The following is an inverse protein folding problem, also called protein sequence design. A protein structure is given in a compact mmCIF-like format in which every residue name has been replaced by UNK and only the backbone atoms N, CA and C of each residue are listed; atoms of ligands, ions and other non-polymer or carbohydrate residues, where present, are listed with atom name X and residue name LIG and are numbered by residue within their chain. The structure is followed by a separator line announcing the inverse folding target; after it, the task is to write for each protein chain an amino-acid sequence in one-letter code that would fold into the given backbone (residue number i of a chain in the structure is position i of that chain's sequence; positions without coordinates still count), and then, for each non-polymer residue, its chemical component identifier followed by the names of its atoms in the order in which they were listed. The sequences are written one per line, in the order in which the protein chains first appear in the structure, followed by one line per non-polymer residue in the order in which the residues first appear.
data_IF_144235547276
#
_entry.id   IF_144235547276
#
_cell.length_a   1.000
_cell.length_b   1.000
_cell.length_c   1.000
_cell.angle_alpha   90.00
_cell.angle_beta   90.00
_cell.angle_gamma   90.00
#
_symmetry.space_group_name_H-M   'P 1'
#
loop_
_entity.id
_entity.type
_entity.pdbx_description
1 polymer ?
#
# COMPACT_ATOMS: atom_id res chain seq x y z
N UNK A 1 10.67 -9.07 9.97
CA UNK A 1 10.76 -7.70 9.10
C UNK A 1 10.05 -8.28 7.93
N UNK A 2 8.48 -8.29 8.12
CA UNK A 2 7.97 -9.03 6.99
C UNK A 2 6.70 -8.31 6.51
N UNK A 3 6.25 -7.39 7.20
CA UNK A 3 5.29 -6.55 6.59
C UNK A 3 5.42 -5.77 5.92
N UNK A 4 6.53 -5.13 5.42
CA UNK A 4 6.58 -4.32 4.18
C UNK A 4 6.61 -4.95 2.53
N UNK A 5 6.92 -6.40 2.70
CA UNK A 5 6.59 -7.27 1.52
C UNK A 5 5.02 -7.58 1.48
N UNK A 6 4.72 -7.71 2.66
CA UNK A 6 3.46 -8.33 2.42
C UNK A 6 2.15 -7.37 1.92
N UNK A 7 1.50 -7.35 0.62
CA UNK A 7 0.54 -6.73 0.53
C UNK A 7 -0.84 -6.28 1.80
N UNK A 8 -1.33 -7.81 1.76
CA UNK A 8 -2.43 -7.50 3.08
C UNK A 8 -1.94 -6.38 3.75
N UNK A 9 -0.58 -6.70 4.71
CA UNK A 9 -0.04 -6.13 5.59
C UNK A 9 -0.06 -4.31 5.36
N UNK A 10 0.30 -4.13 4.05
CA UNK A 10 0.61 -2.95 3.27
C UNK A 10 -0.80 -1.54 3.59
N UNK A 11 -2.33 -2.37 4.26
CA UNK A 11 -3.27 -1.65 4.19
C UNK A 11 -4.86 -2.43 3.75
N UNK A 12 -4.65 -3.00 2.98
CA UNK A 12 -5.55 -4.29 2.77
C UNK A 12 -6.83 -4.79 4.23
N UNK A 13 -5.59 -4.83 5.25
CA UNK A 13 -5.85 -5.77 6.39
C UNK A 13 -6.80 -4.28 6.99
N UNK A 14 -6.39 -3.64 7.07
CA UNK A 14 -6.15 -2.65 8.30
C UNK A 14 -8.07 -1.61 7.20
N UNK A 15 -7.76 -1.68 6.07
CA UNK A 15 -9.08 -0.65 5.36
C UNK A 15 -10.44 -2.01 5.54
N UNK A 16 -10.19 -3.07 5.09
CA UNK A 16 -10.99 -4.32 5.60
C UNK A 16 -11.40 -3.95 7.80
N UNK A 17 -10.89 -4.06 7.96
CA UNK A 17 -11.40 -3.66 9.55
C UNK A 17 -11.90 -2.94 9.97
N UNK A 18 -11.29 -1.56 9.24
CA UNK A 18 -11.98 -0.15 8.89
C UNK A 18 -13.95 -0.38 8.62
N UNK A 19 -14.00 -1.05 8.09
CA UNK A 19 -15.19 -1.13 7.19
C UNK A 19 -16.24 -2.08 8.23
N UNK A 20 -15.40 -3.27 8.45
CA UNK A 20 -16.32 -4.29 9.23
C UNK A 20 -16.81 -3.41 10.29
N UNK A 21 -15.51 -2.62 11.42
CA UNK A 21 -15.95 -1.90 12.67
C UNK A 21 -17.33 -1.28 12.12
N UNK A 22 -17.39 -0.37 10.98
CA UNK A 22 -17.94 0.57 10.70
C UNK A 22 -19.70 -0.13 10.78
N UNK A 23 -19.76 -1.43 9.86
CA UNK A 23 -21.17 -2.02 9.81
C UNK A 23 -21.10 -2.51 11.27
N UNK A 24 -20.35 -2.86 11.79
CA UNK A 24 -20.68 -3.65 13.08
C UNK A 24 -21.33 -2.49 13.87
N UNK A 25 -20.60 -1.34 14.51
CA UNK A 25 -21.58 -0.14 15.27
C UNK A 25 -23.09 -0.07 14.41
N UNK A 26 -22.82 0.23 12.95
CA UNK A 26 -24.17 0.47 12.45
C UNK A 26 -25.55 -0.51 12.86
N UNK A 27 -24.83 -2.04 12.53
CA UNK A 27 -25.84 -3.38 13.19
C UNK A 27 -25.91 -3.01 14.47
N UNK A 28 -25.02 -2.77 15.21
CA UNK A 28 -26.13 -2.51 16.51
C UNK A 28 -26.67 -1.57 16.88
N UNK A 29 -26.57 -0.61 16.50
CA UNK A 29 -27.47 1.04 16.52
C UNK A 29 -28.98 0.49 15.58
N UNK A 30 -28.87 -0.22 15.01
CA UNK A 30 -30.17 -0.02 14.23
C UNK A 30 -30.78 -1.46 15.57
N UNK A 31 -29.87 -2.32 16.06
CA UNK A 31 -30.92 -3.23 16.84
C UNK A 31 -31.25 -2.55 18.02
N UNK A 32 -30.16 -1.67 18.41
CA UNK A 32 -30.90 -0.69 19.90
C UNK A 32 -31.93 0.14 19.46
N UNK A 33 -32.20 0.39 17.80
CA UNK A 33 -33.28 1.62 17.74
C UNK A 33 -34.34 0.81 17.56
N UNK A 34 -34.37 -0.27 16.93
CA UNK A 34 -36.07 -1.26 16.57
C UNK A 34 -36.12 -2.27 18.08
N UNK A 35 -35.01 -2.52 18.33
CA UNK A 35 -35.75 -3.78 19.38
C UNK A 35 -35.16 -3.38 21.08
N UNK A 36 -34.96 -2.19 21.26
CA UNK A 36 -34.24 -1.57 22.17
C UNK A 36 -33.29 -2.65 23.06
N UNK A 37 -32.35 -3.54 22.23
CA UNK A 37 -31.68 -4.39 22.65
C UNK A 37 -30.29 -4.09 22.01
N UNK A 38 -29.12 -5.43 22.25
CA UNK A 38 -27.77 -5.70 21.40
C UNK A 38 -28.13 -6.58 20.86
N UNK A 39 -28.26 -7.13 19.67
CA UNK A 39 -27.45 -8.56 19.04
C UNK A 39 -26.48 -8.92 19.44
N UNK A 40 -26.21 -10.16 19.99
CA UNK A 40 -24.77 -10.74 19.93
C UNK A 40 -25.10 -11.44 18.56
N UNK A 41 -23.73 -11.39 18.04
CA UNK A 41 -23.67 -11.28 16.42
C UNK A 41 -22.64 -13.05 16.35
N UNK A 42 -23.41 -13.75 16.07
CA UNK A 42 -23.15 -15.14 15.76
C UNK A 42 -21.98 -15.52 14.29
N UNK A 43 -21.21 -16.25 14.23
CA UNK A 43 -20.65 -16.44 13.22
C UNK A 43 -20.94 -16.25 11.89
N UNK A 44 -22.39 -17.08 11.76
CA UNK A 44 -22.75 -16.37 10.20
C UNK A 44 -23.28 -15.11 9.94
N UNK A 45 -23.08 -14.40 10.77
CA UNK A 45 -23.59 -12.83 10.84
C UNK A 45 -21.95 -12.00 10.65
N UNK A 46 -21.35 -12.67 11.50
CA UNK A 46 -19.88 -12.17 11.10
C UNK A 46 -19.72 -12.40 9.97
N UNK A 47 -19.62 -13.43 9.42
CA UNK A 47 -19.20 -14.32 7.92
C UNK A 47 -20.00 -13.02 6.88
N UNK A 48 -21.36 -12.84 7.29
CA UNK A 48 -21.96 -12.15 6.10
C UNK A 48 -21.64 -10.68 6.07
N UNK A 49 -21.49 -10.36 7.25
CA UNK A 49 -20.69 -8.70 7.74
C UNK A 49 -19.36 -8.67 7.11
N UNK A 50 -18.21 -9.69 6.88
CA UNK A 50 -17.32 -9.69 6.65
C UNK A 50 -17.26 -9.65 4.46
N UNK A 51 -18.07 -10.85 4.24
CA UNK A 51 -18.46 -10.56 3.12
C UNK A 51 -18.77 -9.17 2.28
N UNK A 52 -19.83 -8.35 2.85
CA UNK A 52 -20.31 -7.57 2.57
C UNK A 52 -19.30 -6.30 2.62
N UNK A 53 -18.21 -6.04 3.38
CA UNK A 53 -17.34 -5.24 3.74
C UNK A 53 -15.95 -5.94 2.93
N UNK A 54 -16.06 -6.58 2.78
CA UNK A 54 -14.87 -7.10 1.59
C UNK A 54 -15.29 -6.32 0.41
N UNK A 55 -15.88 -6.32 -0.11
CA UNK A 55 -16.84 -6.13 -1.63
C UNK A 55 -16.80 -4.31 -1.69
N UNK A 56 -16.26 -3.88 0.00
CA UNK A 56 -16.31 -2.26 0.02
C UNK A 56 -14.96 -1.63 0.12
N UNK A 57 -13.60 -2.78 0.19
CA UNK A 57 -12.46 -2.67 -0.29
C UNK A 57 -11.99 -2.45 -1.74
N UNK A 58 -11.78 -1.09 -2.21
CA UNK A 58 -11.02 -0.68 -3.54
C UNK A 58 -10.30 -1.32 -4.42
N UNK A 59 -10.92 -1.85 -5.84
CA UNK A 59 -9.44 -2.33 -6.23
C UNK A 59 -8.03 -0.92 -6.05
N UNK A 60 -8.18 0.01 -6.45
CA UNK A 60 -7.21 1.03 -6.10
C UNK A 60 -6.89 0.72 -5.07
N UNK A 61 -7.22 0.58 -3.71
CA UNK A 61 -6.87 0.48 -2.18
C UNK A 61 -5.78 -0.73 -2.66
N UNK A 62 -6.69 -1.96 -3.22
CA UNK A 62 -5.78 -3.20 -3.52
C UNK A 62 -4.35 -2.64 -4.15
N UNK A 63 -4.32 -2.08 -5.65
CA UNK A 63 -3.23 -1.79 -5.85
C UNK A 63 -2.61 -0.86 -5.55
N UNK A 64 -2.64 -0.07 -4.89
CA UNK A 64 -1.52 0.25 -3.66
C UNK A 64 -0.97 -0.28 -3.18
N UNK A 65 -1.69 -0.95 -2.19
CA UNK A 65 -0.70 -1.69 -1.49
C UNK A 65 0.12 -2.93 -2.02
N UNK A 66 -0.43 -3.60 -2.91
CA UNK A 66 0.50 -4.15 -4.02
C UNK A 66 1.52 -3.56 -4.13
N UNK A 67 1.64 -2.81 -4.88
CA UNK A 67 2.69 -1.42 -5.21
C UNK A 67 3.40 -1.07 -4.26
N UNK A 68 3.05 -0.69 -2.92
CA UNK A 68 3.61 -0.45 -1.77
C UNK A 68 4.35 -1.61 -1.21
N UNK A 69 4.24 -2.68 -1.53
CA UNK A 69 4.75 -4.13 -1.28
C UNK A 69 5.77 -4.53 -2.56
N UNK A 70 5.91 -3.45 -3.28
CA UNK A 70 6.72 -4.15 -4.84
C UNK A 70 6.17 -4.63 -5.85
N UNK A 71 5.38 -4.94 -5.99
CA UNK A 71 4.90 -6.07 -6.63
C UNK A 71 4.55 -5.12 -8.22
N UNK A 72 4.93 -3.56 -8.19
CA UNK A 72 4.57 -3.14 -9.71
C UNK A 72 6.17 -2.38 -9.43
N UNK A 73 6.94 -2.43 -10.21
CA UNK A 73 7.69 -1.10 -10.86
C UNK A 73 7.05 -0.18 -11.13
N UNK A 74 7.75 1.08 -10.38
CA UNK A 74 7.44 2.66 -10.81
C UNK A 74 7.61 2.59 -12.10
N UNK A 75 6.90 2.14 -13.59
CA UNK A 75 6.89 2.68 -14.63
C UNK A 75 7.17 4.43 -14.92
N UNK A 76 6.65 4.86 -14.06
CA UNK A 76 6.91 6.09 -13.99
C UNK A 76 8.59 7.28 -13.94
N UNK A 77 8.95 5.89 -14.22
CA UNK A 77 10.78 6.55 -14.66
C UNK A 77 10.74 6.85 -16.09
N UNK A 78 10.35 8.18 -16.32
CA UNK A 78 10.70 9.28 -18.10
C UNK A 78 11.89 8.32 -18.36
N UNK A 79 11.67 7.42 -19.29
CA UNK A 79 13.09 6.95 -19.99
C UNK A 79 13.77 7.73 -20.07
N UNK A 80 13.89 9.32 -21.02
CA UNK A 80 14.32 10.64 -20.31
C UNK A 80 15.33 10.89 -19.14
N UNK A 81 14.28 11.01 -17.85
CA UNK A 81 14.98 10.87 -16.56
C UNK A 81 16.36 10.14 -16.33
N UNK A 82 15.69 8.70 -16.77
CA UNK A 82 16.59 7.81 -16.33
C UNK A 82 17.86 8.15 -17.21
N UNK A 83 17.69 8.25 -18.26
CA UNK A 83 19.11 8.37 -19.17
C UNK A 83 19.79 10.14 -18.65
N UNK A 84 19.20 10.69 -18.61
CA UNK A 84 19.77 12.26 -17.99
C UNK A 84 20.54 11.69 -16.50
N UNK A 85 20.20 11.06 -15.71
CA UNK A 85 20.64 10.79 -14.44
C UNK A 85 21.97 9.55 -14.81
N UNK A 86 21.32 8.46 -15.51
CA UNK A 86 23.17 7.95 -15.97
C UNK A 86 23.85 8.67 -17.03
N UNK A 87 23.66 9.66 -18.15
CA UNK A 87 24.33 10.25 -18.43
C UNK A 87 25.28 11.35 -17.12
N UNK A 88 24.49 12.02 -16.44
CA UNK A 88 25.13 12.72 -15.29
C UNK A 88 26.02 11.64 -14.02
N UNK A 89 25.69 10.73 -14.09
CA UNK A 89 26.51 9.61 -13.53
C UNK A 89 27.93 9.16 -14.01
N UNK A 90 28.13 8.59 -15.51
CA UNK A 90 29.33 8.81 -16.33
C UNK A 90 30.13 10.20 -16.61
N UNK A 91 29.80 11.08 -16.39
CA UNK A 91 30.07 12.63 -16.80
C UNK A 91 30.94 12.81 -15.15
N UNK A 92 30.20 12.47 -13.91
CA UNK A 92 30.50 12.68 -12.56
C UNK A 92 32.19 11.52 -12.47
N UNK A 93 31.75 10.16 -12.90
CA UNK A 93 33.07 9.41 -12.81
C UNK A 93 33.94 9.65 -13.78
N UNK A 94 33.83 10.40 -14.71
CA UNK A 94 34.93 10.90 -15.87
C UNK A 94 35.22 12.07 -15.33
N UNK A 95 35.01 13.10 -14.58
CA UNK A 95 35.53 14.15 -13.66
C UNK A 95 36.14 13.21 -13.10
N UNK A 96 36.21 12.95 -12.16
CA UNK A 96 37.02 12.15 -11.09
C UNK A 96 37.98 11.34 -11.74
N UNK A 97 37.59 10.86 -12.63
CA UNK A 97 39.09 9.86 -13.62
C UNK A 97 39.82 10.78 -13.70
N UNK A 98 39.29 12.23 -14.79
CA UNK A 98 40.14 13.12 -14.70
C UNK A 98 41.20 13.41 -14.02
N UNK A 99 40.99 14.21 -12.87
CA UNK A 99 40.57 14.92 -11.83
C UNK A 99 42.23 13.82 -10.92
N UNK A 100 41.50 12.13 -10.99
CA UNK A 100 42.52 10.63 -10.35
C UNK A 100 43.61 11.45 -11.27
N UNK A 101 43.63 11.40 -12.47
CA UNK A 101 44.81 11.38 -13.91
C UNK A 101 45.35 12.86 -13.86
N UNK A 102 45.03 14.01 -13.49
CA UNK A 102 45.82 14.77 -13.30
C UNK A 102 46.82 15.51 -11.85
N UNK A 103 45.87 14.61 -11.13
CA UNK A 103 46.61 14.44 -9.30
C UNK A 103 47.54 13.83 -9.62
N UNK A 104 48.07 12.40 -10.68
CA UNK A 104 49.01 11.37 -10.74
C UNK A 104 49.81 11.83 -11.21
N UNK A 105 50.12 13.00 -11.92
CA UNK A 105 51.18 13.65 -13.03
C UNK A 105 51.81 14.63 -12.20
N UNK A 106 51.28 15.41 -11.50
CA UNK A 106 52.37 16.21 -10.41
C UNK A 106 52.62 15.48 -9.20
#
# INVERSE_FOLDING_TARGET
MTSVVQPMDQGVIKNLKHFYRRHLVQTLLTDSLEKNTFSKIDILQAARMFHRTWGQVSQTTIANCFKKAGFAKNSDQNPSEVLKKMLLLHLMDGKQQHLKNMLMWT
#
